data_IF_118118433584
#
_entry.id   IF_118118433584
#
_cell.length_a   1.000
_cell.length_b   1.000
_cell.length_c   1.000
_cell.angle_alpha   90.00
_cell.angle_beta   90.00
_cell.angle_gamma   90.00
#
_symmetry.space_group_name_H-M   'P 1'
#
loop_
_entity.id
_entity.type
_entity.pdbx_description
1 polymer ?
#
# COMPACT_ATOMS: atom_id res chain seq x y z
N UNK A 1 10.66 -9.45 -4.04
CA UNK A 1 9.51 -9.00 -3.14
C UNK A 1 8.48 -7.71 -3.99
N UNK A 2 7.46 -7.79 -3.80
CA UNK A 2 6.37 -6.89 -3.91
C UNK A 2 5.71 -6.20 -3.29
N UNK A 3 5.31 -4.72 -3.59
CA UNK A 3 4.39 -4.47 -2.46
C UNK A 3 3.57 -2.88 -3.62
N UNK A 4 2.95 -2.60 -2.53
CA UNK A 4 1.47 -2.00 -3.11
C UNK A 4 0.35 -2.46 -2.96
N UNK A 5 -1.20 -1.94 -3.09
CA UNK A 5 -2.21 -2.26 -2.65
C UNK A 5 -2.48 -2.69 -1.33
N UNK A 6 -3.68 -3.07 -0.66
CA UNK A 6 -4.42 -3.20 0.26
C UNK A 6 -3.27 -3.03 1.59
N UNK A 7 -2.50 -4.82 1.83
CA UNK A 7 -2.22 -5.00 2.65
C UNK A 7 -0.69 -4.17 3.02
N UNK A 8 0.21 -3.27 2.26
CA UNK A 8 1.06 -2.26 2.40
C UNK A 8 0.94 -0.95 1.98
N UNK A 9 1.02 -0.68 0.87
CA UNK A 9 1.24 0.67 0.13
C UNK A 9 -0.70 0.47 -0.13
N UNK A 10 -1.47 1.01 0.21
CA UNK A 10 -2.69 1.66 -0.01
C UNK A 10 -3.35 2.40 -1.21
N UNK A 11 -2.18 3.18 -1.17
CA UNK A 11 -2.73 4.16 -2.25
C UNK A 11 -2.28 4.02 -3.73
N UNK A 12 -1.72 2.76 -3.90
CA UNK A 12 -0.84 1.81 -5.09
C UNK A 12 -1.44 1.19 -5.62
N UNK A 13 -1.46 0.70 -6.66
CA UNK A 13 -1.66 -0.40 -7.70
C UNK A 13 -1.08 -2.12 -7.32
N UNK A 14 -1.73 -2.87 -7.45
CA UNK A 14 -0.70 -3.98 -6.56
C UNK A 14 0.27 -4.62 -7.24
N UNK A 15 1.23 -4.76 -6.39
CA UNK A 15 2.75 -5.19 -6.88
C UNK A 15 3.14 -3.97 -7.61
N UNK A 16 3.07 -2.71 -7.52
CA UNK A 16 3.12 -2.07 -8.89
C UNK A 16 4.48 -1.00 -7.90
N UNK A 17 4.77 -1.06 -6.71
CA UNK A 17 6.00 -0.16 -6.42
C UNK A 17 7.28 -0.65 -6.08
N UNK A 18 7.98 -0.25 -6.38
CA UNK A 18 9.58 -0.42 -6.92
C UNK A 18 10.24 -0.41 -8.03
N UNK A 19 11.22 -1.46 -8.51
CA UNK A 19 12.01 -1.41 -9.79
C UNK A 19 11.55 -1.87 -11.08
N UNK A 20 10.90 -0.99 -12.31
CA UNK A 20 9.89 -1.40 -13.02
C UNK A 20 11.14 -1.79 -14.75
N UNK A 21 10.66 -2.46 -15.34
CA UNK A 21 11.12 -2.79 -16.78
C UNK A 21 11.15 -1.82 -17.68
N UNK A 22 11.79 -1.13 -18.27
CA UNK A 22 12.28 0.31 -18.73
C UNK A 22 11.45 0.36 -20.28
N UNK A 23 11.70 -1.09 -20.70
CA UNK A 23 10.89 -1.67 -22.09
C UNK A 23 9.18 -1.54 -22.01
N UNK A 24 8.94 -2.41 -21.10
CA UNK A 24 7.57 -3.22 -20.63
C UNK A 24 6.88 -1.94 -19.45
N UNK A 25 7.41 -1.09 -18.57
CA UNK A 25 7.19 -0.70 -17.73
C UNK A 25 6.39 -1.57 -16.90
N UNK A 26 6.40 -2.64 -16.99
CA UNK A 26 5.91 -4.23 -15.37
C UNK A 26 6.88 -4.06 -14.18
N UNK A 27 6.20 -4.12 -12.89
CA UNK A 27 6.98 -4.22 -11.97
C UNK A 27 8.11 -5.37 -11.98
N UNK A 28 9.43 -4.99 -12.01
CA UNK A 28 10.39 -6.04 -11.32
C UNK A 28 10.26 -6.74 -10.03
N UNK A 29 10.05 -6.05 -9.12
CA UNK A 29 9.76 -6.40 -7.64
C UNK A 29 11.69 -6.24 -7.17
N UNK A 30 12.28 -6.29 -6.25
CA UNK A 30 13.44 -6.39 -5.70
C UNK A 30 13.67 -7.22 -4.88
N UNK A 31 15.21 -7.37 -4.12
CA UNK A 31 15.35 -8.12 -3.26
C UNK A 31 15.76 -7.36 -2.03
N UNK A 32 14.87 -6.27 -1.83
CA UNK A 32 15.25 -5.49 -0.27
C UNK A 32 13.97 -4.71 -0.42
N UNK A 33 13.16 -4.83 0.43
CA UNK A 33 12.13 -3.62 0.74
C UNK A 33 11.97 -3.33 2.45
N UNK A 34 11.23 -2.05 2.43
CA UNK A 34 11.08 -1.95 4.19
C UNK A 34 9.40 -1.00 3.38
N UNK A 35 8.62 -1.17 4.80
CA UNK A 35 7.74 -0.59 5.05
C UNK A 35 7.03 -0.31 6.30
N UNK A 36 6.26 0.91 6.03
CA UNK A 36 5.58 1.42 7.44
C UNK A 36 4.25 2.10 7.18
N UNK A 37 3.15 1.81 8.06
CA UNK A 37 1.98 2.19 8.08
C UNK A 37 1.25 2.90 9.41
N UNK A 38 1.20 4.09 9.50
CA UNK A 38 0.04 4.70 10.87
C UNK A 38 -0.85 4.64 10.43
N UNK A 39 -1.76 4.05 11.22
CA UNK A 39 -3.11 3.85 11.27
C UNK A 39 -4.18 4.58 12.72
N UNK A 40 -5.07 5.43 12.37
CA UNK A 40 -5.66 6.13 13.30
C UNK A 40 -7.02 5.25 13.19
N UNK A 41 -7.68 4.93 14.61
CA UNK A 41 -9.00 4.12 14.19
C UNK A 41 -9.97 4.92 14.82
N UNK A 42 -11.11 5.33 14.64
CA UNK A 42 -12.09 6.47 15.28
C UNK A 42 -13.26 5.44 15.17
N UNK A 43 -13.62 4.64 16.57
CA UNK A 43 -15.06 4.13 16.56
C UNK A 43 -15.93 4.70 16.10
N UNK A 44 -17.02 4.71 15.36
CA UNK A 44 -18.25 5.05 14.91
C UNK A 44 -19.40 4.42 15.32
N UNK A 45 -19.13 3.18 15.56
CA UNK A 45 -20.49 1.87 16.13
C UNK A 45 -19.36 0.79 16.83
N UNK A 46 -20.30 -0.44 17.17
CA UNK A 46 -19.57 -1.17 17.64
C UNK A 46 -18.78 -2.49 16.70
N UNK A 47 -19.61 -2.09 15.62
CA UNK A 47 -19.33 -2.45 14.36
C UNK A 47 -18.81 -2.05 13.12
N UNK A 48 -18.73 -1.03 13.41
CA UNK A 48 -17.85 0.36 12.44
C UNK A 48 -16.70 1.33 12.62
N UNK A 49 -15.71 1.06 12.19
CA UNK A 49 -14.59 2.11 12.42
C UNK A 49 -14.14 2.70 11.28
N UNK A 50 -13.60 4.13 11.35
CA UNK A 50 -13.57 4.62 10.28
C UNK A 50 -12.03 4.60 10.54
N UNK A 51 -11.22 4.52 10.04
CA UNK A 51 -9.51 4.62 9.42
C UNK A 51 -9.08 6.04 8.94
N UNK A 52 -8.23 6.58 9.64
CA UNK A 52 -6.88 7.83 8.67
C UNK A 52 -6.09 6.89 8.37
N UNK A 53 -5.28 6.81 7.16
CA UNK A 53 -3.83 6.12 7.89
C UNK A 53 -2.91 6.87 6.41
N UNK A 54 -1.63 6.37 7.01
CA UNK A 54 -0.41 6.94 5.96
C UNK A 54 -0.01 5.74 5.65
N UNK A 55 0.85 5.37 4.63
CA UNK A 55 1.65 4.29 4.34
C UNK A 55 3.16 4.89 3.54
N UNK A 56 3.85 4.19 3.43
CA UNK A 56 5.64 4.81 3.53
C UNK A 56 6.25 3.20 3.14
N UNK A 57 7.19 3.31 2.10
CA UNK A 57 7.91 2.32 1.78
C UNK A 57 8.78 2.57 0.52
N UNK A 58 9.58 1.39 0.26
CA UNK A 58 9.39 1.05 -1.18
C UNK A 58 10.30 -0.24 -1.25
N UNK A 59 10.38 -0.52 -2.49
CA UNK A 59 11.29 -2.62 -2.67
C UNK A 59 12.84 -1.84 -3.80
N UNK A 60 13.59 -2.19 -3.45
CA UNK A 60 14.90 -1.92 -4.16
C UNK A 60 15.64 -3.30 -4.83
N UNK A 61 16.08 -3.44 -5.96
CA UNK A 61 16.73 -4.28 -6.66
C UNK A 61 17.65 -5.03 -6.30
N UNK A 62 18.55 -4.33 -5.50
CA UNK A 62 19.77 -4.95 -4.90
C UNK A 62 19.54 -5.66 -3.36
N UNK A 63 20.19 -6.73 -3.02
CA UNK A 63 20.18 -7.22 -1.73
C UNK A 63 20.90 -6.59 -0.63
N UNK A 64 20.23 -6.41 0.71
CA UNK A 64 20.68 -5.44 1.12
C UNK A 64 21.05 -4.05 1.03
N UNK A 65 20.81 -3.56 0.16
CA UNK A 65 20.75 -2.17 -0.66
C UNK A 65 19.25 -1.10 -0.32
N UNK A 66 19.71 -0.11 0.25
CA UNK A 66 18.54 0.68 -0.04
C UNK A 66 18.98 1.99 -0.77
N UNK A 67 19.63 1.58 -2.12
CA UNK A 67 19.84 2.57 -2.96
C UNK A 67 19.26 2.11 -4.08
N UNK A 68 18.17 3.57 -4.57
CA UNK A 68 17.36 4.03 -6.07
C UNK A 68 17.79 3.14 -6.98
N UNK A 69 16.89 2.40 -7.55
CA UNK A 69 17.43 2.14 -9.18
C UNK A 69 17.23 3.83 -9.82
N UNK A 70 17.69 4.34 -11.32
CA UNK A 70 17.59 4.67 -11.66
C UNK A 70 16.41 5.10 -12.06
N UNK A 71 16.16 6.70 -11.70
CA UNK A 71 14.54 6.86 -11.86
C UNK A 71 13.41 6.35 -11.05
N UNK A 72 14.18 5.59 -10.03
CA UNK A 72 13.21 5.33 -8.74
C UNK A 72 13.47 6.53 -7.36
N UNK A 73 12.92 7.35 -6.91
CA UNK A 73 12.45 7.60 -5.46
C UNK A 73 13.01 6.70 -4.45
N UNK A 74 13.83 7.08 -3.14
CA UNK A 74 14.17 6.76 -2.21
C UNK A 74 12.69 6.18 -1.38
N UNK A 75 11.76 6.39 -1.68
CA UNK A 75 10.58 6.06 -1.16
C UNK A 75 9.26 6.69 -1.73
N UNK A 76 8.65 5.38 -1.86
CA UNK A 76 6.83 6.12 -1.99
C UNK A 76 5.68 6.00 -0.92
N UNK A 77 5.25 7.27 -0.99
CA UNK A 77 3.99 6.98 0.25
C UNK A 77 2.77 7.49 -0.13
N UNK A 78 1.59 7.42 0.64
CA UNK A 78 0.26 7.69 0.50
C UNK A 78 -0.41 7.96 1.77
N UNK A 79 -1.56 8.99 2.03
CA UNK A 79 -2.50 9.01 3.23
C UNK A 79 -3.73 8.31 2.26
N UNK A 80 -4.67 8.05 3.51
CA UNK A 80 -6.12 7.83 3.10
C UNK A 80 -7.16 7.64 3.74
N UNK A 81 -7.99 7.29 4.02
CA UNK A 81 -9.01 7.10 4.70
C UNK A 81 -9.88 5.53 4.37
N UNK A 82 -10.45 4.99 5.49
CA UNK A 82 -11.12 3.72 5.59
C UNK A 82 -12.17 3.51 6.75
N UNK A 83 -13.24 2.71 5.89
CA UNK A 83 -14.25 2.13 6.09
C UNK A 83 -13.69 0.63 7.09
N UNK A 84 -13.90 0.08 8.29
CA UNK A 84 -13.76 -1.22 8.70
C UNK A 84 -15.27 -1.46 9.18
N UNK A 85 -15.47 -2.40 8.79
CA UNK A 85 -17.30 -2.87 9.46
C UNK A 85 -17.16 -4.26 9.14
N UNK A 86 -17.64 -4.77 10.89
CA UNK A 86 -16.84 -6.40 11.44
C UNK A 86 -18.60 -6.58 10.99
N UNK A 87 -18.93 -7.57 10.52
CA UNK A 87 -20.69 -7.89 10.14
C UNK A 87 -20.19 -9.02 11.28
N UNK A 88 -21.44 -9.72 12.34
CA UNK A 88 -21.36 -10.57 12.91
C UNK A 88 -21.61 -12.33 11.98
N UNK A 89 -20.77 -13.45 12.31
CA UNK A 89 -20.51 -14.03 11.48
C UNK A 89 -20.44 -14.33 9.76
N UNK A 90 -20.21 -12.84 9.18
CA UNK A 90 -19.38 -12.68 7.77
C UNK A 90 -18.11 -12.27 7.85
N UNK A 91 -17.13 -12.17 8.97
CA UNK A 91 -16.11 -11.34 9.48
C UNK A 91 -16.20 -9.73 9.09
N UNK A 92 -14.40 -9.65 9.14
CA UNK A 92 -14.26 -7.93 8.68
C UNK A 92 -14.03 -7.79 7.58
N UNK A 93 -15.04 -7.01 6.72
CA UNK A 93 -14.70 -6.14 5.76
C UNK A 93 -14.10 -4.61 5.65
N UNK A 94 -13.52 -4.35 4.83
CA UNK A 94 -12.14 -2.94 4.80
C UNK A 94 -12.73 -2.48 3.61
N UNK A 95 -13.07 -1.21 3.79
CA UNK A 95 -13.08 -0.34 2.36
C UNK A 95 -11.82 0.71 2.53
N UNK A 96 -11.01 1.01 1.91
CA UNK A 96 -10.02 1.58 1.88
C UNK A 96 -9.67 2.80 0.59
N UNK A 97 -9.01 4.10 0.56
CA UNK A 97 -8.94 4.56 -0.56
C UNK A 97 -7.57 5.37 -0.26
N UNK A 98 -6.83 5.55 -1.07
CA UNK A 98 -5.66 5.50 -0.50
C UNK A 98 -5.27 7.38 -1.40
N UNK A 99 -4.53 7.83 -1.69
CA UNK A 99 -4.33 9.02 -2.29
C UNK A 99 -2.27 8.84 -2.07
N UNK A 100 -1.89 8.88 -3.12
CA UNK A 100 -0.28 8.70 -3.23
C UNK A 100 -0.27 10.42 -3.14
N UNK A 101 1.36 10.31 -2.67
CA UNK A 101 1.80 11.49 -2.36
C UNK A 101 3.00 11.92 -3.32
N UNK A 102 3.76 11.08 -3.03
CA UNK A 102 4.98 10.67 -3.39
C UNK A 102 5.21 9.30 -4.06
N UNK A 103 5.40 9.26 -5.13
CA UNK A 103 5.26 8.23 -6.40
C UNK A 103 6.39 8.28 -7.64
N UNK A 104 6.85 7.40 -8.15
CA UNK A 104 7.92 7.41 -8.73
C UNK A 104 7.12 7.16 -10.22
N UNK A 105 7.78 7.72 -11.62
CA UNK A 105 7.32 8.48 -12.36
C UNK A 105 6.47 7.43 -13.29
N UNK A 106 7.05 6.02 -12.75
CA UNK A 106 6.24 4.75 -13.88
C UNK A 106 4.87 4.45 -12.96
N UNK A 107 4.35 5.41 -11.88
CA UNK A 107 3.44 4.76 -10.91
C UNK A 107 2.50 6.07 -11.37
N UNK A 108 1.40 5.36 -11.09
CA UNK A 108 -0.16 6.47 -11.34
C UNK A 108 -0.16 7.45 -10.36
N UNK A 109 -0.40 8.80 -10.09
CA UNK A 109 -0.67 9.85 -9.23
C UNK A 109 -2.11 9.53 -8.84
N UNK A 110 -2.85 8.29 -9.37
CA UNK A 110 -4.29 8.59 -9.12
C UNK A 110 -4.38 7.87 -8.09
N UNK A 111 -5.62 8.10 -6.73
CA UNK A 111 -5.65 7.69 -5.47
C UNK A 111 -6.51 5.93 -6.25
N UNK A 112 -6.53 5.40 -5.00
CA UNK A 112 -6.21 3.80 -5.72
C UNK A 112 -7.50 3.26 -4.58
N UNK A 113 -9.00 2.82 -5.16
CA UNK A 113 -9.97 2.15 -4.18
C UNK A 113 -9.78 0.60 -4.06
N UNK A 114 -9.43 0.50 -2.90
CA UNK A 114 -9.14 -1.35 -2.00
C UNK A 114 -10.33 -1.76 -1.26
N UNK A 115 -10.49 -2.86 -1.39
CA UNK A 115 -11.36 -3.40 -0.64
C UNK A 115 -11.19 -5.23 -0.13
N UNK A 116 -11.63 -5.63 0.73
CA UNK A 116 -11.30 -6.94 1.28
C UNK A 116 -12.39 -7.19 2.25
N UNK A 117 -12.92 -8.63 1.98
CA UNK A 117 -13.80 -9.17 2.46
C UNK A 117 -13.20 -10.82 2.86
N UNK A 118 -13.29 -10.98 4.65
CA UNK A 118 -12.73 -12.37 5.40
C UNK A 118 -11.78 -11.96 5.65
N UNK A 119 -10.92 -13.16 6.37
CA UNK A 119 -9.86 -13.55 7.37
C UNK A 119 -8.71 -12.82 6.73
N UNK A 120 -8.22 -11.72 8.22
CA UNK A 120 -7.46 -11.08 8.06
C UNK A 120 -6.18 -11.46 8.81
N UNK A 121 -5.14 -11.95 8.06
CA UNK A 121 -3.76 -12.65 8.60
C UNK A 121 -3.48 -11.66 9.41
N UNK A 122 -2.97 -12.30 10.97
CA UNK A 122 -2.23 -11.37 12.02
C UNK A 122 -1.10 -11.67 11.49
N UNK A 123 -0.29 -10.30 11.77
CA UNK A 123 1.57 -10.18 11.28
C UNK A 123 1.62 -10.40 12.74
#
# INVERSE_FOLDING_TARGET
>A
YFIGGLYSLRGFAYDNVGPHDPVTGEPLGGDTYWIGSFNYLIPIIEQLRFELFYDIGNVYGSPFSVNPDSGQKLYNDNWGIGLLLNIPHLGPLRFEYGFPITHDPGQSGSGHFQFSVGFQRPF
#
